data_IF_103823666647
#
_entry.id   IF_103823666647
#
_cell.length_a   1.000
_cell.length_b   1.000
_cell.length_c   1.000
_cell.angle_alpha   90.00
_cell.angle_beta   90.00
_cell.angle_gamma   90.00
#
_symmetry.space_group_name_H-M   'P 1'
#
loop_
_entity.id
_entity.type
_entity.pdbx_description
1 polymer ?
#
# COMPACT_ATOMS: atom_id res chain seq x y z
N UNK A 1 -5.54 -5.30 14.28
CA UNK A 1 -6.03 -3.58 13.69
C UNK A 1 -6.47 -3.15 12.52
N UNK A 2 -7.96 -2.43 12.32
CA UNK A 2 -7.72 -1.81 10.97
C UNK A 2 -7.18 -1.06 9.99
N UNK A 3 -6.89 -1.18 8.81
CA UNK A 3 -6.03 -0.26 8.12
C UNK A 3 -6.74 0.82 8.10
N UNK A 4 -7.95 1.00 8.27
CA UNK A 4 -8.92 2.36 7.77
C UNK A 4 -8.35 3.12 9.04
N UNK A 5 -7.88 2.69 9.92
CA UNK A 5 -7.71 3.81 11.41
C UNK A 5 -6.31 3.93 11.24
N UNK A 6 -5.63 3.28 10.47
CA UNK A 6 -4.09 4.00 10.45
C UNK A 6 -3.79 4.81 9.15
N UNK A 7 -5.32 4.93 7.96
CA UNK A 7 -4.81 5.28 6.86
C UNK A 7 -4.83 7.20 7.83
N UNK A 8 -3.66 7.98 7.35
CA UNK A 8 -4.19 9.75 6.74
C UNK A 8 -4.52 10.67 6.02
N UNK A 9 -4.81 11.25 5.81
CA UNK A 9 -5.78 12.07 4.18
C UNK A 9 -4.16 12.66 3.88
N UNK A 10 -3.63 12.53 2.11
CA UNK A 10 -2.53 12.84 1.57
C UNK A 10 -3.48 13.75 0.74
N UNK A 11 -3.24 15.20 0.77
CA UNK A 11 -3.39 15.69 -0.59
C UNK A 11 -2.16 16.00 -1.43
N UNK A 12 -2.04 16.25 -2.76
CA UNK A 12 -1.08 16.58 -3.56
C UNK A 12 -1.10 17.94 -3.81
N UNK A 13 -0.03 18.26 -3.67
CA UNK A 13 0.23 19.64 -3.08
C UNK A 13 -0.29 20.55 -4.72
N UNK A 14 0.36 19.83 -5.63
CA UNK A 14 0.30 20.23 -7.14
C UNK A 14 -1.44 19.93 -7.98
N UNK A 15 -1.98 20.81 -8.53
CA UNK A 15 -3.63 20.46 -8.70
C UNK A 15 -3.02 20.08 -10.33
N UNK A 16 -2.40 19.68 -10.98
CA UNK A 16 -2.19 19.02 -12.12
C UNK A 16 -2.77 17.98 -12.03
N UNK A 17 -2.57 17.22 -11.01
CA UNK A 17 -3.31 15.83 -10.64
C UNK A 17 -4.56 15.77 -10.21
N UNK A 18 -5.87 16.81 -10.81
CA UNK A 18 -6.73 17.08 -10.30
C UNK A 18 -7.84 16.16 -9.79
N UNK A 19 -7.63 14.84 -10.74
CA UNK A 19 -8.43 13.19 -10.23
C UNK A 19 -8.03 13.11 -8.68
N UNK A 20 -6.74 13.27 -8.18
CA UNK A 20 -6.06 12.38 -7.06
C UNK A 20 -6.02 13.73 -6.22
N UNK A 21 -7.32 14.28 -5.75
CA UNK A 21 -7.28 15.41 -4.97
C UNK A 21 -7.01 14.87 -3.50
N UNK A 22 -7.41 14.11 -2.90
CA UNK A 22 -7.57 13.36 -1.18
C UNK A 22 -7.16 11.73 -1.56
N UNK A 23 -6.08 11.06 -1.16
CA UNK A 23 -5.70 10.14 -1.47
C UNK A 23 -5.51 9.70 0.38
N UNK A 24 -5.92 8.46 0.70
CA UNK A 24 -5.80 7.94 2.29
C UNK A 24 -4.35 7.13 2.23
N UNK A 25 -3.06 7.75 3.10
CA UNK A 25 -1.82 6.76 2.93
C UNK A 25 -1.91 6.23 4.37
N UNK A 26 -1.17 5.27 3.93
CA UNK A 26 -0.36 4.92 5.60
C UNK A 26 1.35 3.99 5.29
N UNK A 27 2.05 3.61 6.11
CA UNK A 27 3.09 3.26 5.89
C UNK A 27 3.28 2.34 7.26
N UNK A 28 3.65 0.71 7.09
CA UNK A 28 3.90 -0.26 7.79
C UNK A 28 5.15 -0.99 7.94
N UNK A 29 5.85 -1.28 8.97
CA UNK A 29 7.00 -1.53 8.77
C UNK A 29 6.60 -3.04 8.82
N UNK A 30 7.28 -4.36 7.90
CA UNK A 30 7.15 -5.27 8.50
C UNK A 30 7.94 -5.92 9.59
N UNK A 31 7.77 -7.24 9.89
CA UNK A 31 8.08 -7.89 10.70
C UNK A 31 9.38 -8.17 11.56
N UNK A 32 10.19 -8.55 10.31
CA UNK A 32 11.58 -8.39 9.92
C UNK A 32 12.23 -7.09 10.33
N UNK A 33 11.45 -5.97 9.51
CA UNK A 33 11.90 -4.27 9.38
C UNK A 33 12.96 -4.65 8.66
N UNK A 34 13.08 -5.45 7.31
CA UNK A 34 13.86 -5.01 5.99
C UNK A 34 12.87 -4.22 5.59
N UNK A 35 11.95 -3.97 5.48
CA UNK A 35 10.69 -3.49 4.50
C UNK A 35 9.76 -2.85 5.06
N UNK A 36 8.79 -2.36 4.53
CA UNK A 36 7.82 -1.20 4.77
C UNK A 36 6.70 -1.62 3.80
N UNK A 37 5.51 -1.70 3.79
CA UNK A 37 4.47 -1.98 3.06
C UNK A 37 3.57 -0.45 2.86
N UNK A 38 3.79 0.30 1.81
CA UNK A 38 3.16 1.19 1.24
C UNK A 38 1.60 1.32 1.33
N UNK A 39 0.80 1.84 2.05
CA UNK A 39 -0.73 1.97 1.47
C UNK A 39 -1.45 2.96 1.04
N UNK A 40 -2.13 2.60 0.32
CA UNK A 40 -3.14 3.31 -0.59
C UNK A 40 -4.19 3.56 -0.88
N UNK A 41 -5.36 4.28 -0.39
CA UNK A 41 -6.22 3.95 -1.34
C UNK A 41 -6.87 5.87 -1.51
N UNK A 42 -8.05 5.89 -2.67
CA UNK A 42 -9.25 6.91 -2.67
C UNK A 42 -9.04 6.63 -4.68
N UNK A 43 -9.72 7.94 -4.98
CA UNK A 43 -9.86 7.69 -6.40
C UNK A 43 -8.56 7.43 -7.16
N UNK A 44 -9.02 6.88 -8.19
CA UNK A 44 -7.99 6.91 -9.20
C UNK A 44 -6.45 5.53 -9.03
N UNK A 45 -6.91 5.27 -7.79
CA UNK A 45 -6.13 3.83 -6.98
C UNK A 45 -6.80 2.36 -7.20
N UNK A 46 -6.31 1.50 -7.08
CA UNK A 46 -6.89 -0.02 -6.97
C UNK A 46 -6.94 -0.21 -5.39
N UNK A 47 -7.96 0.38 -5.64
CA UNK A 47 -8.75 0.26 -3.90
C UNK A 47 -10.22 -0.11 -3.74
N UNK A 48 -11.37 -0.30 -2.83
CA UNK A 48 -12.36 -0.76 -3.13
C UNK A 48 -12.91 -0.11 -1.81
N UNK A 49 -13.71 1.06 -2.12
CA UNK A 49 -14.48 1.60 -3.58
C UNK A 49 -12.85 2.45 -3.66
N UNK A 50 -12.67 2.96 -5.38
CA UNK A 50 -11.89 3.90 -5.73
C UNK A 50 -12.95 4.96 -6.16
N UNK A 51 -13.06 5.54 -4.66
CA UNK A 51 -13.60 6.68 -4.42
C UNK A 51 -12.84 7.55 -2.84
N UNK A 52 -12.39 9.03 -3.44
CA UNK A 52 -12.23 9.75 -2.73
C UNK A 52 -13.04 9.99 -0.89
N UNK A 53 -12.78 9.04 -0.57
CA UNK A 53 -13.79 8.97 1.00
C UNK A 53 -13.54 10.10 1.82
N UNK A 54 -14.74 10.66 2.35
CA UNK A 54 -13.99 11.76 3.54
C UNK A 54 -13.49 10.82 5.02
N UNK A 55 -14.50 9.64 5.20
CA UNK A 55 -13.55 8.95 6.18
C UNK A 55 -13.61 7.65 5.67
N UNK A 56 -12.55 6.88 5.93
CA UNK A 56 -11.47 5.90 5.31
C UNK A 56 -12.30 4.78 5.76
N UNK A 57 -12.91 4.31 4.85
CA UNK A 57 -13.75 2.70 4.93
C UNK A 57 -13.50 1.84 3.54
N UNK A 58 -12.27 1.47 3.48
CA UNK A 58 -12.31 0.83 2.13
C UNK A 58 -11.80 -0.91 2.86
N UNK A 59 -12.18 -1.51 1.77
CA UNK A 59 -12.20 -3.14 1.83
C UNK A 59 -11.14 -3.88 1.27
N UNK A 60 -10.51 -3.34 0.15
CA UNK A 60 -9.53 -3.67 -0.12
C UNK A 60 -8.45 -2.38 -0.50
N UNK A 61 -7.31 -1.90 -0.50
CA UNK A 61 -6.66 -1.34 -0.91
C UNK A 61 -4.81 -1.44 -1.83
N UNK A 62 -4.43 -0.12 -2.37
CA UNK A 62 -2.79 -0.35 -3.38
C UNK A 62 -2.23 -0.55 -2.39
N UNK A 63 -1.46 -1.78 -2.68
CA UNK A 63 0.09 -1.53 -1.75
C UNK A 63 1.16 -1.78 -2.51
N UNK A 64 2.48 -1.35 -1.92
CA UNK A 64 3.59 -1.37 -2.48
C UNK A 64 4.38 -1.95 -1.43
N UNK A 65 5.12 -2.41 -1.75
CA UNK A 65 6.96 -2.97 -0.79
C UNK A 65 8.22 -2.39 -1.21
N UNK A 66 8.87 -1.93 -0.24
CA UNK A 66 9.83 -0.83 -0.33
C UNK A 66 10.55 -1.39 0.39
N UNK A 67 11.86 -1.29 0.46
CA UNK A 67 12.99 -1.77 1.26
C UNK A 67 13.03 -0.51 2.38
N UNK A 68 13.53 -0.84 3.83
CA UNK A 68 13.31 -0.23 4.85
C UNK A 68 14.40 1.04 4.83
N UNK A 69 15.68 1.16 3.88
CA UNK A 69 16.66 1.50 3.76
C UNK A 69 16.16 2.50 3.12
N UNK A 70 14.92 2.45 2.08
CA UNK A 70 14.98 3.20 0.96
C UNK A 70 14.23 4.56 1.45
N UNK A 71 15.05 5.89 1.43
CA UNK A 71 14.61 7.28 1.52
C UNK A 71 14.12 7.56 0.61
N UNK A 72 12.51 8.70 1.08
CA UNK A 72 11.70 8.85 0.18
C UNK A 72 11.89 9.25 -1.54
N UNK A 73 13.17 9.52 -1.23
CA UNK A 73 13.40 10.43 -2.67
C UNK A 73 13.88 9.33 -3.56
N UNK A 74 14.79 8.01 -3.12
CA UNK A 74 14.94 7.15 -3.81
C UNK A 74 14.48 5.92 -3.10
N UNK A 75 13.09 5.29 -3.56
CA UNK A 75 12.35 4.50 -3.16
C UNK A 75 13.09 3.03 -3.65
N UNK A 76 13.32 2.48 -3.09
CA UNK A 76 13.89 1.12 -3.67
C UNK A 76 12.79 -0.44 -3.80
N UNK A 77 12.13 -0.57 -4.67
CA UNK A 77 11.13 -1.56 -4.78
C UNK A 77 12.01 -2.48 -4.61
N UNK A 78 11.25 -3.39 -3.20
CA UNK A 78 11.53 -4.82 -3.19
C UNK A 78 11.41 -6.05 -4.47
N UNK A 79 12.48 -6.02 -4.98
CA UNK A 79 12.13 -6.73 -6.01
C UNK A 79 12.21 -7.99 -6.17
N UNK A 80 12.38 -9.44 -6.90
CA UNK A 80 12.36 -10.55 -6.78
C UNK A 80 12.39 -11.13 -5.48
N UNK A 81 13.18 -10.68 -4.63
CA UNK A 81 13.16 -11.29 -3.00
C UNK A 81 12.22 -11.54 -2.62
N UNK A 82 11.43 -10.88 -2.69
CA UNK A 82 9.78 -11.20 -2.24
C UNK A 82 8.56 -11.71 -3.03
N UNK A 83 8.61 -11.92 -4.18
CA UNK A 83 8.30 -12.35 -5.06
C UNK A 83 7.82 -13.71 -4.32
N UNK A 84 8.63 -14.56 -4.28
CA UNK A 84 8.28 -16.05 -3.71
C UNK A 84 7.53 -16.15 -2.32
N UNK A 85 7.87 -15.45 -1.52
CA UNK A 85 7.55 -15.47 -0.10
C UNK A 85 6.20 -14.59 -0.05
N UNK A 86 5.56 -13.62 -1.14
CA UNK A 86 4.06 -12.97 -1.25
C UNK A 86 3.28 -13.99 -2.15
N UNK A 87 4.09 -14.85 -3.05
CA UNK A 87 2.70 -15.68 -3.70
C UNK A 87 2.23 -16.52 -3.04
N UNK A 88 1.86 -17.44 -1.75
CA UNK A 88 1.00 -17.76 -0.80
C UNK A 88 0.09 -16.69 -0.70
N UNK A 89 0.22 -15.68 -0.72
CA UNK A 89 -0.75 -14.62 -0.22
C UNK A 89 -1.50 -13.97 -1.06
N UNK A 90 -0.65 -13.71 -2.43
CA UNK A 90 -1.21 -12.67 -3.12
C UNK A 90 -1.51 -13.71 -4.93
N UNK A 91 -1.06 -14.78 -4.62
CA UNK A 91 -0.61 -15.74 -6.17
C UNK A 91 0.73 -14.94 -6.74
N UNK A 92 0.76 -15.17 -8.14
CA UNK A 92 1.83 -14.63 -9.00
C UNK A 92 1.34 -12.96 -9.26
N UNK A 93 2.40 -12.66 -8.71
CA UNK A 93 2.57 -10.92 -8.80
C UNK A 93 3.95 -10.50 -9.67
N UNK A 94 3.63 -9.95 -10.65
CA UNK A 94 4.33 -9.40 -11.74
C UNK A 94 5.31 -7.77 -11.32
N UNK A 95 4.86 -7.07 -9.98
CA UNK A 95 5.40 -6.36 -10.09
C UNK A 95 4.98 -6.28 -8.30
N UNK A 96 5.67 -5.34 -7.18
CA UNK A 96 5.57 -5.17 -5.81
C UNK A 96 4.55 -4.61 -6.11
N UNK A 97 3.81 -3.61 -6.82
CA UNK A 97 2.72 -2.61 -6.52
C UNK A 97 1.90 -3.98 -7.01
N UNK A 98 0.42 -3.79 -5.69
CA UNK A 98 0.07 -4.51 -5.81
C UNK A 98 -1.71 -3.89 -5.16
N UNK A 99 -2.77 -3.93 -6.41
CA UNK A 99 -3.67 -3.57 -6.39
C UNK A 99 -5.01 -4.43 -5.81
N UNK A 100 -5.79 -3.86 -4.75
CA UNK A 100 -7.41 -4.34 -4.30
C UNK A 100 -6.69 -5.47 -3.23
N UNK A 101 -5.68 -5.25 -2.39
CA UNK A 101 -4.99 -6.14 -1.56
C UNK A 101 -6.11 -5.93 0.14
N UNK A 102 -6.58 -7.09 0.29
CA UNK A 102 -7.46 -7.18 1.37
C UNK A 102 -6.45 -7.10 2.89
N UNK A 103 -7.33 -6.48 3.90
CA UNK A 103 -6.63 -6.12 5.06
C UNK A 103 -6.64 -7.51 5.48
N UNK A 104 -6.56 -8.94 5.60
CA UNK A 104 -6.11 -10.07 5.89
C UNK A 104 -4.86 -10.47 5.24
N UNK A 105 -4.54 -10.16 3.71
CA UNK A 105 -3.77 -10.16 2.93
C UNK A 105 -2.73 -9.18 3.59
N UNK A 106 -2.52 -8.20 4.15
CA UNK A 106 -1.50 -6.83 4.32
C UNK A 106 -0.99 -6.95 5.73
N UNK A 107 -1.54 -7.40 6.44
CA UNK A 107 -0.82 -7.94 7.59
C UNK A 107 -0.29 -9.91 7.39
N UNK A 108 -0.92 -10.45 6.33
CA UNK A 108 -0.03 -11.57 6.26
C UNK A 108 1.41 -11.49 5.76
N UNK A 109 1.39 -9.91 5.22
CA UNK A 109 2.44 -9.99 4.30
C UNK A 109 3.29 -8.86 5.32
N UNK A 110 2.60 -8.35 6.47
CA UNK A 110 3.76 -8.03 7.12
C UNK A 110 4.86 -8.86 7.92
N UNK A 111 3.71 -9.79 8.36
CA UNK A 111 4.12 -11.21 9.24
C UNK A 111 5.15 -11.89 8.47
N UNK A 112 4.92 -12.06 7.02
CA UNK A 112 6.27 -12.81 6.02
C UNK A 112 7.12 -12.06 5.69
N UNK A 113 7.36 -11.09 5.90
CA UNK A 113 8.50 -9.90 5.65
C UNK A 113 8.82 -9.44 6.66
#
# INVERSE_FOLDING_TARGET
MDINQLLIKYHFPNSELLSVRHKFWARIPTKSRKYFISIVAGDWLYSEPREALDIPNYTAFEIAIFHADGVLHNLNWATFEVEEILKPIFGEIEEVLIGYATQEQIWACVDAL
#
